data_IF_105982299374
#
_entry.id   IF_105982299374
#
_cell.length_a   1.000
_cell.length_b   1.000
_cell.length_c   1.000
_cell.angle_alpha   90.00
_cell.angle_beta   90.00
_cell.angle_gamma   90.00
#
_symmetry.space_group_name_H-M   'P 1'
#
loop_
_entity.id
_entity.type
_entity.pdbx_description
1 polymer ?
#
# COMPACT_ATOMS: atom_id res chain seq x y z
N UNK A 1 30.07 3.15 3.43
CA UNK A 1 29.28 3.62 3.07
C UNK A 1 28.26 4.67 3.51
N UNK A 2 27.73 5.67 2.60
CA UNK A 2 27.65 6.86 2.84
C UNK A 2 26.15 7.13 2.22
N UNK A 3 24.95 7.76 2.74
CA UNK A 3 23.52 7.97 2.49
C UNK A 3 22.95 9.08 3.77
N UNK A 4 22.17 9.79 2.72
CA UNK A 4 21.67 10.89 3.43
C UNK A 4 20.17 10.40 4.80
N UNK A 5 19.71 8.88 3.97
CA UNK A 5 18.50 8.62 4.79
C UNK A 5 18.88 6.90 4.99
N UNK A 6 18.96 6.37 6.26
CA UNK A 6 18.49 4.53 6.21
C UNK A 6 17.49 4.35 6.50
N UNK A 7 16.85 3.64 6.16
CA UNK A 7 15.66 2.87 6.25
C UNK A 7 15.67 1.37 6.71
N UNK A 8 14.90 1.37 8.01
CA UNK A 8 15.65 -0.35 8.60
C UNK A 8 14.38 -0.88 8.27
N UNK A 9 14.15 -1.75 7.66
CA UNK A 9 12.69 -2.67 7.27
C UNK A 9 12.04 -2.21 5.47
N UNK A 10 12.25 -3.35 5.12
CA UNK A 10 11.69 -3.32 3.68
C UNK A 10 10.13 -3.68 3.07
N UNK A 11 9.33 -3.40 4.65
CA UNK A 11 8.23 -3.70 4.37
C UNK A 11 7.38 -2.75 3.64
N UNK A 12 5.65 -3.11 3.32
CA UNK A 12 5.54 -1.84 2.27
C UNK A 12 5.70 -0.46 2.86
N UNK A 13 6.18 -0.12 4.01
CA UNK A 13 6.25 1.59 4.48
C UNK A 13 7.93 1.85 4.22
N UNK A 14 8.65 0.77 3.97
CA UNK A 14 9.68 1.07 4.07
C UNK A 14 10.48 1.50 2.54
N UNK A 15 9.44 0.47 1.78
CA UNK A 15 9.51 0.16 0.64
C UNK A 15 8.74 1.52 -0.47
N UNK A 16 7.54 2.28 0.16
CA UNK A 16 7.07 3.39 -0.04
C UNK A 16 7.99 4.56 0.41
N UNK A 17 8.07 5.18 1.56
CA UNK A 17 8.93 5.57 1.73
C UNK A 17 10.26 6.37 1.12
N UNK A 18 10.94 4.75 0.54
CA UNK A 18 12.39 4.70 0.35
C UNK A 18 11.90 5.13 -1.34
N UNK A 19 11.05 4.65 -2.06
CA UNK A 19 10.81 5.42 -3.52
C UNK A 19 10.01 6.63 -3.48
N UNK A 20 9.82 7.09 -2.86
CA UNK A 20 9.09 8.81 -2.28
C UNK A 20 10.54 9.89 -1.98
N UNK A 21 11.22 9.43 -1.31
CA UNK A 21 12.63 9.86 -1.08
C UNK A 21 13.55 9.35 -2.45
N UNK A 22 13.90 8.54 -3.03
CA UNK A 22 14.23 8.50 -4.79
C UNK A 22 13.69 9.10 -5.47
N UNK A 23 12.47 9.52 -5.78
CA UNK A 23 12.13 10.52 -6.40
C UNK A 23 12.33 12.00 -6.19
N UNK A 24 12.21 12.05 -4.87
CA UNK A 24 12.79 13.50 -4.69
C UNK A 24 14.62 14.01 -4.86
N UNK A 25 14.99 12.85 -5.21
CA UNK A 25 16.53 12.75 -5.29
C UNK A 25 17.38 12.42 -4.06
N UNK A 26 16.59 12.10 -3.28
CA UNK A 26 17.41 11.88 -1.87
C UNK A 26 18.15 10.61 -1.54
N UNK A 27 19.19 10.46 -1.32
CA UNK A 27 20.42 9.35 -1.09
C UNK A 27 19.70 8.03 0.15
N UNK A 28 19.03 6.78 -0.39
CA UNK A 28 18.46 6.32 0.79
C UNK A 28 19.27 4.71 0.70
N UNK A 29 19.09 3.85 1.67
CA UNK A 29 19.44 2.62 2.01
C UNK A 29 18.61 2.19 2.37
N UNK A 30 17.65 0.99 2.19
CA UNK A 30 17.03 0.15 3.02
C UNK A 30 17.84 -0.74 3.26
N UNK A 31 17.86 -1.29 4.54
CA UNK A 31 18.03 -2.26 5.26
C UNK A 31 17.19 -3.55 5.70
N UNK A 32 17.32 -4.72 5.38
CA UNK A 32 16.47 -6.01 5.64
C UNK A 32 16.94 -7.22 5.93
N UNK A 33 16.70 -7.51 7.13
CA UNK A 33 17.16 -8.54 7.68
C UNK A 33 16.66 -10.12 7.27
N UNK A 34 15.60 -9.89 6.15
CA UNK A 34 15.29 -11.50 5.22
C UNK A 34 15.21 -11.04 3.76
N UNK A 35 14.85 -12.63 3.37
CA UNK A 35 14.84 -12.35 1.97
C UNK A 35 13.98 -11.91 1.37
N UNK A 36 14.05 -11.26 -0.12
CA UNK A 36 12.79 -10.47 -0.44
C UNK A 36 11.56 -11.69 -0.91
N UNK A 37 11.56 -13.25 -0.82
CA UNK A 37 10.61 -13.84 -0.98
C UNK A 37 10.19 -13.90 0.60
N UNK A 38 10.52 -13.76 1.26
CA UNK A 38 9.93 -13.98 2.71
C UNK A 38 9.14 -12.51 3.28
N UNK A 39 9.62 -11.36 2.44
CA UNK A 39 9.07 -10.20 2.66
C UNK A 39 7.52 -10.46 1.72
N UNK A 40 7.91 -10.80 0.40
CA UNK A 40 6.68 -11.06 -0.20
C UNK A 40 5.69 -12.15 0.41
N UNK A 41 6.12 -13.22 0.56
CA UNK A 41 5.44 -14.27 1.70
C UNK A 41 4.52 -13.86 2.51
N UNK A 42 4.52 -12.29 3.46
CA UNK A 42 4.18 -11.56 4.85
C UNK A 42 3.13 -11.41 4.34
N UNK A 43 1.66 -12.03 3.97
CA UNK A 43 0.87 -11.38 3.74
C UNK A 43 -0.08 -11.03 5.01
N UNK A 44 -0.67 -10.29 4.94
CA UNK A 44 -1.53 -9.45 6.00
C UNK A 44 -2.47 -8.56 6.15
N UNK A 45 -3.02 -7.88 4.87
CA UNK A 45 -3.92 -7.14 4.70
C UNK A 45 -3.97 -6.81 2.86
N UNK A 46 -5.03 -6.58 2.47
CA UNK A 46 -5.44 -6.33 1.04
C UNK A 46 -6.60 -4.79 1.16
N UNK A 47 -6.89 -4.42 1.81
CA UNK A 47 -7.75 -3.17 1.54
C UNK A 47 -6.73 -1.54 1.58
N UNK A 48 -6.59 -0.98 1.02
CA UNK A 48 -5.95 0.39 0.63
C UNK A 48 -6.73 1.42 0.86
N UNK A 49 -6.67 2.14 1.72
CA UNK A 49 -7.61 3.50 2.03
C UNK A 49 -7.18 4.13 0.53
N UNK A 50 -7.64 5.36 0.39
CA UNK A 50 -7.98 6.30 -0.32
C UNK A 50 -6.21 7.21 -0.78
N UNK A 51 -5.77 7.69 0.92
CA UNK A 51 -4.89 8.21 1.02
C UNK A 51 -3.54 7.30 0.77
N UNK A 52 -3.60 6.05 1.28
CA UNK A 52 -2.43 5.40 0.73
C UNK A 52 -2.18 5.07 -0.45
N UNK A 53 -3.73 4.97 -1.71
CA UNK A 53 -3.91 4.83 -2.84
C UNK A 53 -3.27 6.00 -3.40
N UNK A 54 -3.25 7.35 -2.80
CA UNK A 54 -3.02 8.80 -3.79
C UNK A 54 -1.10 8.47 -3.20
N UNK A 55 -0.97 8.28 -2.54
CA UNK A 55 0.89 8.27 -2.27
C UNK A 55 1.26 7.40 -3.42
N UNK A 56 0.16 5.73 -3.68
CA UNK A 56 0.83 4.85 -4.57
C UNK A 56 1.17 5.83 -6.17
N UNK A 57 0.10 6.22 -6.62
CA UNK A 57 0.24 7.11 -7.53
C UNK A 57 1.31 8.09 -7.44
N UNK A 58 1.58 9.09 -6.59
CA UNK A 58 2.26 9.78 -6.60
C UNK A 58 3.92 9.43 -6.86
N UNK A 59 3.93 8.30 -5.69
CA UNK A 59 5.04 7.46 -5.95
C UNK A 59 5.71 6.83 -7.67
N UNK A 60 4.44 7.20 -8.29
CA UNK A 60 4.70 6.47 -9.37
C UNK A 60 4.97 4.45 -9.56
N UNK A 61 3.90 4.23 -8.97
CA UNK A 61 4.40 2.82 -8.54
C UNK A 61 2.45 2.05 -8.80
N UNK A 62 1.64 2.61 -9.48
CA UNK A 62 0.52 2.41 -8.76
C UNK A 62 -0.06 1.92 -10.52
N UNK A 63 0.87 1.67 -11.43
CA UNK A 63 0.16 1.30 -12.59
C UNK A 63 -0.78 -0.16 -12.51
N UNK A 64 -0.64 -1.02 -12.27
CA UNK A 64 -0.90 -2.47 -11.71
C UNK A 64 -2.05 -2.36 -11.04
N UNK A 65 -2.28 -1.68 -9.94
CA UNK A 65 -3.31 -1.34 -9.00
C UNK A 65 -4.52 -0.77 -9.55
N UNK A 66 -4.21 0.28 -10.55
CA UNK A 66 -5.09 0.69 -11.18
C UNK A 66 -5.69 -0.30 -12.28
N UNK A 67 -4.89 -1.44 -12.53
CA UNK A 67 -5.78 -2.31 -13.81
C UNK A 67 -6.08 -3.34 -12.96
N UNK A 68 -5.20 -3.74 -12.18
CA UNK A 68 -5.90 -5.27 -11.29
C UNK A 68 -6.51 -4.72 -10.04
N UNK A 69 -6.72 -3.81 -9.26
CA UNK A 69 -7.21 -3.58 -8.19
C UNK A 69 -8.89 -3.37 -8.24
N UNK A 70 -9.34 -3.43 -6.90
CA UNK A 70 -11.15 -3.79 -7.22
C UNK A 70 -11.51 -2.44 -6.17
N UNK A 71 -12.13 -1.31 -6.80
CA UNK A 71 -12.57 -0.17 -5.43
C UNK A 71 -13.75 -0.55 -5.40
N UNK A 72 -14.02 -0.06 -4.17
CA UNK A 72 -14.93 -0.63 -3.10
C UNK A 72 -15.79 0.81 -2.72
N UNK A 73 -16.38 0.88 -2.90
CA UNK A 73 -17.57 2.31 -2.59
C UNK A 73 -18.07 2.10 -0.70
N UNK A 74 -18.01 1.11 -0.43
CA UNK A 74 -18.72 0.18 1.15
C UNK A 74 -18.33 -0.77 1.56
N UNK A 75 -18.28 -0.84 2.87
CA UNK A 75 -18.40 -2.47 3.86
C UNK A 75 -19.65 -2.57 4.40
N UNK A 76 -19.61 -4.02 4.40
CA UNK A 76 -20.52 -4.71 5.15
C UNK A 76 -19.88 -5.78 6.22
N UNK A 77 -20.77 -5.02 7.42
CA UNK A 77 -20.74 -6.02 8.87
C UNK A 77 -21.58 -6.97 9.23
N UNK A 78 -21.63 -8.04 8.99
CA UNK A 78 -22.36 -9.16 9.81
C UNK A 78 -21.88 -9.14 11.44
N UNK A 79 -23.46 -9.17 11.86
CA UNK A 79 -23.26 -9.79 13.41
C UNK A 79 -24.14 -9.64 13.71
N UNK A 80 -24.32 -10.66 14.87
CA UNK A 80 -25.88 -10.83 15.34
C UNK A 80 -26.87 -11.59 14.53
N UNK A 81 -26.91 -12.06 12.76
CA UNK A 81 -27.38 -12.79 12.10
C UNK A 81 -27.92 -11.00 11.10
N UNK A 82 -27.26 -10.30 11.54
CA UNK A 82 -27.89 -8.99 11.03
C UNK A 82 -26.83 -8.49 9.44
N UNK A 83 -26.75 -8.32 8.58
CA UNK A 83 -25.93 -7.26 7.86
C UNK A 83 -25.96 -5.76 8.12
N UNK A 84 -25.32 -5.25 8.31
CA UNK A 84 -24.88 -3.40 8.24
C UNK A 84 -24.35 -2.95 7.28
N UNK A 85 -24.94 -2.18 6.09
CA UNK A 85 -24.14 -1.39 5.28
C UNK A 85 -23.53 -0.24 5.95
N UNK A 86 -22.37 0.25 5.29
CA UNK A 86 -21.55 1.37 5.84
C UNK A 86 -21.12 1.87 4.46
N UNK A 87 -21.62 3.10 3.81
CA UNK A 87 -21.83 3.45 2.78
C UNK A 87 -20.35 4.26 2.85
N UNK A 88 -19.01 4.00 2.76
CA UNK A 88 -17.78 5.00 3.02
C UNK A 88 -17.89 6.31 1.74
N UNK A 89 -18.21 6.32 0.49
CA UNK A 89 -18.39 7.04 -0.40
C UNK A 89 -19.24 8.08 0.05
N UNK A 90 -20.45 7.74 0.66
CA UNK A 90 -21.68 8.50 0.60
C UNK A 90 -21.53 9.14 2.21
N UNK A 91 -20.41 8.69 3.42
CA UNK A 91 -20.00 9.18 4.35
C UNK A 91 -18.14 10.18 4.43
N UNK A 92 -17.67 9.93 3.39
CA UNK A 92 -16.47 10.74 3.20
C UNK A 92 -16.14 11.17 2.37
N UNK A 93 -17.41 12.04 1.74
CA UNK A 93 -17.02 13.17 0.57
C UNK A 93 -16.58 11.85 -1.06
N UNK A 94 -17.12 10.79 -0.66
CA UNK A 94 -16.37 10.48 -2.39
C UNK A 94 -15.35 9.72 -2.17
N UNK A 95 -15.03 9.34 -0.91
CA UNK A 95 -14.24 8.47 -0.48
C UNK A 95 -13.97 7.45 -1.28
N UNK A 96 -13.09 6.53 -1.65
CA UNK A 96 -13.53 4.96 -1.93
C UNK A 96 -11.87 4.29 -1.04
N UNK A 97 -12.16 2.60 -1.11
CA UNK A 97 -11.17 1.89 -0.65
C UNK A 97 -10.78 0.96 -2.06
N UNK A 98 -9.32 0.91 -2.03
CA UNK A 98 -8.82 -0.31 -3.03
C UNK A 98 -8.71 -1.57 -2.48
N UNK A 99 -9.22 -2.33 -3.10
CA UNK A 99 -9.04 -4.36 -2.74
C UNK A 99 -7.87 -4.77 -3.55
N UNK A 100 -6.53 -4.31 -2.96
CA UNK A 100 -4.72 -4.65 -3.66
C UNK A 100 -4.14 -5.26 -2.68
N UNK A 101 -4.04 -6.61 -2.84
CA UNK A 101 -2.96 -7.47 -1.95
C UNK A 101 -2.29 -6.64 -1.73
N UNK A 102 -1.51 -6.86 0.00
CA UNK A 102 -0.23 -6.35 0.27
C UNK A 102 0.81 -7.18 -0.16
N UNK A 103 0.94 -8.49 -0.72
CA UNK A 103 1.84 -9.11 -1.86
C UNK A 103 2.40 -8.26 -3.06
N UNK A 104 1.12 -7.84 -3.89
CA UNK A 104 1.05 -7.39 -4.83
C UNK A 104 1.91 -5.47 -4.65
N UNK A 105 1.31 -4.64 -4.05
CA UNK A 105 1.94 -3.61 -2.98
C UNK A 105 3.75 -3.77 -3.07
N UNK A 106 3.72 -4.64 -2.53
CA UNK A 106 4.99 -4.80 -1.80
C UNK A 106 5.82 -5.24 -3.16
N UNK A 107 5.58 -5.98 -4.17
CA UNK A 107 5.82 -6.76 -5.69
C UNK A 107 6.13 -5.88 -6.24
N UNK A 108 5.23 -4.49 -6.26
CA UNK A 108 5.19 -3.34 -7.00
C UNK A 108 6.30 -2.06 -6.70
N UNK A 109 6.73 -2.31 -5.60
CA UNK A 109 6.92 -1.21 -4.57
C UNK A 109 8.83 -1.79 -4.86
N UNK A 110 9.23 -3.15 -4.80
CA UNK A 110 10.27 -4.06 -5.33
C UNK A 110 10.95 -3.65 -6.61
N UNK A 111 9.95 -3.75 -7.58
CA UNK A 111 10.08 -3.89 -9.10
C UNK A 111 11.40 -2.56 -9.47
#
# INVERSE_FOLDING_TARGET
>A
MKTQVAIIGAGPSGLLLGQLLHNAGIHTVILERQTPQYVLGRIRAGILESGTVDLLREAGVAQRMDVEGLVHHGVEFLFDGQRVPVALSELTDGKSVMVYGQTEVTRDLMA
#
